data_IF_154384746824
#
_entry.id   IF_154384746824
#
_cell.length_a   1.000
_cell.length_b   1.000
_cell.length_c   1.000
_cell.angle_alpha   90.00
_cell.angle_beta   90.00
_cell.angle_gamma   90.00
#
_symmetry.space_group_name_H-M   'P 1'
#
loop_
_entity.id
_entity.type
_entity.pdbx_description
1 polymer ?
#
# COMPACT_ATOMS: atom_id res chain seq x y z
N UNK A 1 3.90 15.66 27.86
CA UNK A 1 3.16 16.24 27.26
C UNK A 1 1.95 16.98 27.96
N UNK A 2 1.75 17.55 28.85
CA UNK A 2 0.50 17.90 29.29
C UNK A 2 -0.15 19.25 29.18
N UNK A 3 -1.23 19.23 28.65
CA UNK A 3 -2.21 20.31 27.95
C UNK A 3 -1.83 21.50 27.52
N UNK A 4 -1.10 21.32 26.49
CA UNK A 4 -1.02 22.70 25.34
C UNK A 4 -2.00 22.31 24.69
N UNK A 5 -2.57 24.11 24.16
CA UNK A 5 -4.46 23.65 23.70
C UNK A 5 -4.62 22.92 22.64
N UNK A 6 -5.79 22.90 23.12
CA UNK A 6 -6.69 21.92 21.91
C UNK A 6 -6.61 22.20 20.32
N UNK A 7 -5.60 23.05 20.00
CA UNK A 7 -5.90 23.70 18.67
C UNK A 7 -4.31 23.52 18.05
N UNK A 8 -3.38 22.71 18.92
CA UNK A 8 -2.03 22.80 18.32
C UNK A 8 -1.94 21.86 17.38
N UNK A 9 -1.68 21.96 16.28
CA UNK A 9 -0.97 21.19 14.97
C UNK A 9 0.30 20.75 15.00
N UNK A 10 0.61 19.80 15.08
CA UNK A 10 2.20 18.85 15.12
C UNK A 10 2.34 17.56 14.10
N UNK A 11 3.31 18.03 12.78
CA UNK A 11 3.96 16.94 12.14
C UNK A 11 5.15 16.31 12.97
N UNK A 12 5.18 15.16 13.18
CA UNK A 12 6.24 14.02 14.30
C UNK A 12 6.70 13.56 13.35
N UNK A 13 7.98 12.85 13.28
CA UNK A 13 8.78 12.08 12.76
C UNK A 13 8.92 10.88 13.82
N UNK A 14 8.71 9.72 13.89
CA UNK A 14 9.39 9.09 14.88
C UNK A 14 10.19 8.01 14.24
N UNK A 15 11.61 8.26 15.28
CA UNK A 15 12.78 7.31 14.56
C UNK A 15 13.30 6.40 15.48
N UNK A 16 14.36 5.94 15.02
CA UNK A 16 15.37 5.03 16.12
C UNK A 16 16.60 5.29 15.89
N UNK A 17 17.41 5.32 16.33
CA UNK A 17 18.82 6.00 16.68
C UNK A 17 19.77 5.11 15.48
N UNK A 18 19.58 3.33 15.27
CA UNK A 18 20.15 2.89 14.79
C UNK A 18 19.71 2.65 13.08
N UNK A 19 17.77 3.35 12.77
CA UNK A 19 17.77 3.48 11.44
C UNK A 19 18.11 4.35 10.55
N UNK A 20 19.05 3.60 9.81
CA UNK A 20 19.64 4.38 8.43
C UNK A 20 18.46 5.24 7.54
N UNK A 21 17.19 5.00 6.92
CA UNK A 21 16.47 5.21 6.54
C UNK A 21 15.86 6.91 7.37
N UNK A 22 15.91 6.65 8.64
CA UNK A 22 15.55 7.90 9.55
C UNK A 22 16.68 8.77 9.54
N UNK A 23 17.83 8.36 9.56
CA UNK A 23 19.09 9.38 9.12
C UNK A 23 18.92 10.32 7.77
N UNK A 24 18.63 9.64 6.39
CA UNK A 24 18.84 9.57 5.25
C UNK A 24 17.54 10.90 5.38
N UNK A 25 16.68 10.79 5.88
CA UNK A 25 15.10 11.43 6.14
C UNK A 25 16.02 13.22 7.14
N UNK A 26 16.63 13.12 7.62
CA UNK A 26 17.43 14.02 8.69
C UNK A 26 17.29 15.37 7.85
N UNK A 27 18.31 15.49 6.89
CA UNK A 27 18.37 16.77 6.59
C UNK A 27 16.65 17.01 5.78
N UNK A 28 15.82 16.26 5.04
CA UNK A 28 14.72 16.67 4.37
C UNK A 28 13.83 17.50 5.93
N UNK A 29 13.70 16.45 6.66
CA UNK A 29 13.00 16.99 7.82
C UNK A 29 13.27 18.84 8.47
N UNK A 30 14.67 18.66 8.75
CA UNK A 30 15.09 20.10 9.09
C UNK A 30 14.91 20.94 7.71
N UNK A 31 14.70 20.87 6.57
CA UNK A 31 14.45 21.64 5.80
C UNK A 31 13.11 22.24 5.95
N UNK A 32 12.13 21.35 6.29
CA UNK A 32 10.57 20.84 6.63
C UNK A 32 10.40 21.86 7.04
N UNK A 33 10.70 21.75 8.69
CA UNK A 33 10.97 22.78 9.99
C UNK A 33 11.46 24.01 9.37
N UNK A 34 12.66 24.15 9.12
CA UNK A 34 12.95 25.63 8.33
C UNK A 34 11.72 26.31 7.44
N UNK A 35 10.99 25.50 6.62
CA UNK A 35 10.54 25.92 5.95
C UNK A 35 9.02 26.40 6.14
N UNK A 36 8.05 25.40 7.15
CA UNK A 36 6.96 26.07 7.73
C UNK A 36 7.39 27.34 8.73
N UNK A 37 8.29 27.40 9.51
CA UNK A 37 8.36 28.47 10.22
C UNK A 37 8.74 30.16 9.18
N UNK A 38 9.35 29.49 8.29
CA UNK A 38 9.71 30.63 7.44
C UNK A 38 8.11 31.10 6.41
N UNK A 39 7.26 30.22 6.66
CA UNK A 39 5.78 30.64 6.28
C UNK A 39 5.10 30.69 7.11
N UNK A 40 5.41 31.69 8.40
CA UNK A 40 4.49 31.92 9.52
C UNK A 40 3.63 30.59 10.31
N UNK A 41 3.38 28.93 9.29
CA UNK A 41 2.35 27.95 9.29
C UNK A 41 2.70 27.66 11.17
N UNK A 42 1.36 27.65 11.10
CA UNK A 42 0.66 27.30 12.78
C UNK A 42 0.74 25.81 13.13
N UNK A 43 1.77 24.81 12.23
CA UNK A 43 1.95 23.46 12.53
C UNK A 43 3.39 23.52 13.26
N UNK A 44 3.55 22.77 14.19
CA UNK A 44 4.52 22.75 14.98
C UNK A 44 5.62 21.21 14.09
N UNK A 45 6.75 21.45 14.35
CA UNK A 45 7.85 20.11 13.65
C UNK A 45 8.39 19.40 14.72
N UNK A 46 8.18 18.47 15.25
CA UNK A 46 8.52 17.40 16.49
C UNK A 46 9.52 16.03 15.86
N UNK A 47 10.36 15.76 16.44
CA UNK A 47 10.69 14.56 16.07
C UNK A 47 10.79 13.52 17.74
N UNK A 48 10.59 12.21 17.78
CA UNK A 48 11.07 11.27 18.92
C UNK A 48 11.27 9.97 18.44
N UNK A 49 12.62 9.84 19.36
CA UNK A 49 12.65 8.50 19.65
C UNK A 49 12.19 7.91 20.46
N UNK A 50 11.54 6.54 19.19
CA UNK A 50 10.63 5.59 19.36
C UNK A 50 11.14 4.45 20.96
N UNK A 51 12.49 4.63 20.77
CA UNK A 51 13.04 3.37 21.26
C UNK A 51 13.12 4.00 22.87
N UNK A 52 13.32 5.06 23.16
CA UNK A 52 13.21 5.66 24.19
C UNK A 52 12.24 5.75 24.81
N UNK A 53 11.01 6.56 23.83
CA UNK A 53 9.85 6.85 24.01
C UNK A 53 8.68 5.94 23.87
N UNK A 54 9.15 4.97 24.69
CA UNK A 54 8.05 3.85 24.01
C UNK A 54 7.06 3.45 24.69
N UNK A 55 6.40 4.44 25.28
CA UNK A 55 4.84 4.96 25.84
C UNK A 55 4.34 5.65 24.58
N UNK A 56 4.88 6.59 24.10
CA UNK A 56 4.79 7.49 23.31
C UNK A 56 4.39 6.79 22.11
N UNK A 57 5.33 6.26 21.49
CA UNK A 57 5.29 5.73 20.08
C UNK A 57 4.36 4.37 20.02
N UNK A 58 4.10 3.68 21.36
CA UNK A 58 2.75 2.47 21.78
C UNK A 58 0.99 3.16 21.18
N UNK A 59 1.23 4.25 22.24
CA UNK A 59 0.19 5.58 21.70
C UNK A 59 -0.11 5.69 20.52
N UNK A 60 1.15 6.04 19.84
CA UNK A 60 0.95 6.55 18.53
C UNK A 60 0.55 5.22 17.22
N UNK A 61 0.96 4.44 18.21
CA UNK A 61 0.89 2.64 17.27
C UNK A 61 1.74 2.80 15.94
N UNK A 62 3.07 2.81 16.19
CA UNK A 62 4.51 3.33 16.24
C UNK A 62 4.37 1.68 15.62
N UNK A 63 5.04 1.50 14.08
CA UNK A 63 4.96 -0.10 13.94
C UNK A 63 6.80 -0.28 13.09
N UNK A 64 6.91 0.71 12.57
CA UNK A 64 8.00 0.81 11.66
C UNK A 64 8.69 2.38 11.36
N UNK A 65 10.07 2.10 11.00
CA UNK A 65 10.63 3.45 11.19
C UNK A 65 11.19 3.70 9.74
N UNK A 66 11.30 5.01 9.50
CA UNK A 66 10.73 6.06 9.62
C UNK A 66 9.47 6.22 10.30
N UNK A 67 8.46 6.54 11.01
CA UNK A 67 7.07 6.91 11.12
C UNK A 67 6.80 8.45 11.07
N UNK A 68 6.00 8.82 10.27
CA UNK A 68 5.33 10.49 10.46
C UNK A 68 4.15 10.64 10.19
N UNK A 69 3.48 10.91 11.30
CA UNK A 69 2.47 11.53 11.57
C UNK A 69 1.60 12.82 11.67
N UNK A 70 0.82 13.39 11.83
CA UNK A 70 0.22 14.43 11.80
C UNK A 70 -0.90 14.68 13.16
N UNK A 71 -0.26 15.08 14.14
CA UNK A 71 -1.62 15.29 15.09
C UNK A 71 -2.30 16.57 14.70
N UNK A 72 -3.62 16.74 14.76
CA UNK A 72 -4.25 17.99 14.94
C UNK A 72 -5.85 17.95 15.37
N UNK A 73 -5.75 18.52 16.76
CA UNK A 73 -7.11 18.45 17.38
C UNK A 73 -7.49 17.00 18.16
N UNK A 74 -6.64 16.61 18.20
CA UNK A 74 -6.50 15.06 18.89
C UNK A 74 -6.47 14.22 17.81
N UNK A 75 -6.98 14.35 16.62
CA UNK A 75 -6.86 13.15 15.76
C UNK A 75 -5.62 13.11 15.00
N UNK A 76 -5.37 11.75 15.00
CA UNK A 76 -4.01 11.66 14.22
C UNK A 76 -4.40 10.99 12.94
N UNK A 77 -3.09 11.88 12.00
CA UNK A 77 -3.33 11.10 10.26
C UNK A 77 -1.87 10.75 10.13
N UNK A 78 -1.98 9.71 9.52
CA UNK A 78 -0.83 9.10 9.40
C UNK A 78 0.00 9.57 7.66
N UNK A 79 1.10 9.34 7.30
CA UNK A 79 1.34 9.67 6.36
C UNK A 79 2.14 8.41 5.57
N UNK A 80 2.08 8.44 4.62
CA UNK A 80 2.85 7.10 4.18
C UNK A 80 2.63 7.26 2.46
N UNK A 81 2.98 8.73 2.42
CA UNK A 81 3.54 9.23 0.76
C UNK A 81 5.30 8.99 0.82
N UNK A 82 5.97 9.58 -0.23
CA UNK A 82 7.40 9.70 -0.60
C UNK A 82 7.49 10.67 0.82
N UNK A 83 8.92 10.05 1.15
CA UNK A 83 9.85 10.65 2.13
C UNK A 83 10.47 11.62 1.54
N UNK A 84 9.87 12.78 0.54
CA UNK A 84 10.54 13.88 0.05
C UNK A 84 9.84 15.05 0.66
N UNK A 85 10.54 16.27 0.56
CA UNK A 85 10.32 17.51 1.15
C UNK A 85 8.74 17.82 0.17
N UNK A 86 8.58 17.96 -0.21
CA UNK A 86 7.21 17.87 -1.38
C UNK A 86 6.23 17.06 -0.91
N UNK A 87 6.37 15.82 -1.28
CA UNK A 87 5.13 14.78 -0.34
C UNK A 87 5.21 15.16 0.79
N UNK A 88 5.95 15.26 1.58
CA UNK A 88 5.62 15.86 3.00
C UNK A 88 4.82 16.82 3.51
N UNK A 89 5.38 18.07 2.77
CA UNK A 89 4.73 19.48 2.46
C UNK A 89 3.44 19.32 2.02
N UNK A 90 3.27 19.21 0.83
CA UNK A 90 1.62 18.54 0.53
C UNK A 90 0.89 17.99 1.34
N UNK A 91 1.31 17.00 2.20
CA UNK A 91 0.44 16.32 3.18
C UNK A 91 0.04 17.15 4.03
N UNK A 92 1.21 18.12 4.82
CA UNK A 92 0.87 18.99 5.85
C UNK A 92 0.05 20.21 5.58
N UNK A 93 0.28 20.46 4.28
CA UNK A 93 -0.87 21.42 3.45
C UNK A 93 -2.02 21.05 3.42
N UNK A 94 -1.98 19.78 2.95
CA UNK A 94 -3.83 19.28 3.04
C UNK A 94 -4.51 19.44 4.49
N UNK A 95 -3.84 18.49 5.08
CA UNK A 95 -4.14 18.39 6.29
C UNK A 95 -4.17 19.28 7.61
N UNK A 96 -3.47 20.31 7.32
CA UNK A 96 -3.38 21.36 8.59
C UNK A 96 -4.61 21.96 7.76
N UNK A 97 -4.94 22.71 7.14
CA UNK A 97 -5.71 23.20 6.11
C UNK A 97 -7.68 23.06 6.47
N UNK A 98 -8.37 23.40 6.11
CA UNK A 98 -9.47 23.30 6.45
C UNK A 98 -10.28 21.55 5.45
N UNK A 99 -11.12 21.09 5.89
CA UNK A 99 -11.40 19.87 5.58
C UNK A 99 -11.71 19.65 4.04
N UNK A 100 -12.93 20.60 3.58
CA UNK A 100 -13.17 21.03 2.56
C UNK A 100 -13.15 22.41 1.81
N UNK A 101 -12.41 22.74 1.24
CA UNK A 101 -11.87 24.21 0.97
C UNK A 101 -12.81 24.82 -0.21
N UNK A 102 -13.19 25.74 0.19
CA UNK A 102 -14.40 26.83 -0.10
C UNK A 102 -13.48 27.49 -1.57
N UNK A 103 -13.95 27.44 -2.75
CA UNK A 103 -13.89 28.14 -4.34
C UNK A 103 -14.67 28.77 -4.45
N UNK A 104 -14.68 30.33 -3.88
CA UNK A 104 -15.16 31.22 -3.97
C UNK A 104 -15.29 32.23 -5.31
N UNK A 105 -14.58 31.77 -6.15
CA UNK A 105 -14.32 32.21 -7.37
C UNK A 105 -13.80 32.04 -8.46
N UNK A 106 -13.99 32.10 -9.72
CA UNK A 106 -13.46 31.34 -10.70
C UNK A 106 -12.05 31.54 -10.98
N UNK A 107 -11.47 32.50 -10.40
CA UNK A 107 -9.78 32.73 -10.86
C UNK A 107 -9.47 31.95 -8.92
N UNK A 108 -9.73 31.72 -8.36
CA UNK A 108 -9.09 30.55 -7.13
C UNK A 108 -9.63 28.98 -7.40
N UNK A 109 -10.44 28.81 -8.57
CA UNK A 109 -11.40 27.53 -9.36
C UNK A 109 -9.92 27.39 -10.30
N UNK A 110 -9.73 28.14 -11.17
CA UNK A 110 -8.66 28.04 -12.01
C UNK A 110 -7.30 27.93 -11.37
N UNK A 111 -6.77 28.79 -10.15
CA UNK A 111 -5.47 28.79 -9.54
C UNK A 111 -5.57 27.02 -9.00
N UNK A 112 -6.58 26.54 -8.12
CA UNK A 112 -6.63 25.05 -8.01
C UNK A 112 -6.64 23.91 -8.79
N UNK A 113 -7.23 24.27 -10.00
CA UNK A 113 -6.96 23.35 -11.32
C UNK A 113 -5.56 23.33 -11.60
N UNK A 114 -4.37 24.48 -11.88
CA UNK A 114 -3.66 24.64 -12.39
C UNK A 114 -2.94 23.55 -11.09
N UNK A 115 -3.28 23.77 -9.79
CA UNK A 115 -2.16 22.66 -8.95
C UNK A 115 -2.15 21.62 -8.15
N UNK A 116 -3.45 21.07 -9.07
CA UNK A 116 -3.79 19.73 -8.71
C UNK A 116 -4.02 18.76 -10.13
N UNK A 117 -3.70 18.02 -10.12
CA UNK A 117 -4.00 16.77 -11.36
C UNK A 117 -5.69 16.55 -11.23
N UNK A 118 -5.74 16.43 -9.91
CA UNK A 118 -7.26 15.68 -9.91
C UNK A 118 -8.25 16.81 -8.71
N UNK A 119 -8.77 17.21 -9.00
CA UNK A 119 -10.06 18.20 -7.76
C UNK A 119 -11.33 17.17 -7.68
N UNK A 120 -11.36 17.21 -6.48
CA UNK A 120 -13.04 16.65 -5.92
C UNK A 120 -13.81 17.73 -5.62
N UNK A 121 -14.78 17.96 -6.16
CA UNK A 121 -15.79 19.13 -6.00
C UNK A 121 -17.09 18.95 -5.70
N UNK A 122 -17.44 19.25 -4.56
CA UNK A 122 -18.76 19.18 -3.86
C UNK A 122 -19.63 20.38 -4.31
N UNK A 123 -20.29 20.41 -5.63
CA UNK A 123 -21.30 21.65 -5.98
C UNK A 123 -23.32 21.67 -5.71
N UNK A 124 -23.52 22.85 -4.89
CA UNK A 124 -24.42 23.24 -4.31
C UNK A 124 -24.69 23.41 -2.57
N UNK A 125 -26.20 23.84 -2.35
CA UNK A 125 -26.34 24.12 -0.92
C UNK A 125 -26.25 22.63 -0.20
N UNK A 126 -26.45 23.07 1.35
CA UNK A 126 -26.50 22.12 2.40
C UNK A 126 -27.37 21.07 1.65
N UNK A 127 -27.20 19.47 2.04
CA UNK A 127 -27.93 18.38 1.55
C UNK A 127 -26.95 17.61 2.25
N UNK A 128 -27.81 16.35 1.87
CA UNK A 128 -27.51 14.79 2.67
C UNK A 128 -26.11 14.73 1.74
N UNK A 129 -25.93 14.31 0.33
CA UNK A 129 -24.73 14.80 -0.04
C UNK A 129 -23.87 15.27 0.40
N UNK A 130 -23.80 16.71 0.76
CA UNK A 130 -22.77 17.53 1.74
C UNK A 130 -22.23 16.52 2.73
N UNK A 131 -23.27 16.14 3.66
CA UNK A 131 -22.97 15.46 4.47
C UNK A 131 -21.92 14.54 4.77
N UNK A 132 -22.74 13.57 3.14
CA UNK A 132 -21.63 12.32 2.96
C UNK A 132 -19.94 12.36 2.44
N UNK A 133 -20.29 13.81 1.87
CA UNK A 133 -18.76 14.28 1.38
C UNK A 133 -18.46 14.58 2.04
N UNK A 134 -18.49 14.92 2.93
CA UNK A 134 -17.57 15.83 4.21
C UNK A 134 -17.39 14.44 4.94
N UNK A 135 -17.95 13.64 5.46
CA UNK A 135 -17.37 12.42 5.85
C UNK A 135 -16.15 11.50 5.26
N UNK A 136 -16.67 11.24 3.81
CA UNK A 136 -15.67 10.86 3.34
C UNK A 136 -14.10 11.70 2.96
N UNK A 137 -14.38 13.01 3.38
CA UNK A 137 -13.05 13.69 3.14
C UNK A 137 -12.33 13.79 4.53
N UNK A 138 -13.08 13.62 5.79
CA UNK A 138 -12.93 12.98 6.75
C UNK A 138 -11.56 12.17 7.39
N UNK A 139 -11.88 10.86 6.30
CA UNK A 139 -11.34 9.65 6.03
C UNK A 139 -10.02 9.97 4.95
N UNK A 140 -10.53 10.90 4.03
CA UNK A 140 -9.36 10.83 2.91
C UNK A 140 -8.65 11.68 2.82
N UNK A 141 -8.61 12.71 3.52
CA UNK A 141 -7.68 13.79 3.65
C UNK A 141 -6.60 13.52 3.36
N UNK A 142 -5.86 12.61 4.07
CA UNK A 142 -4.47 12.19 3.91
C UNK A 142 -4.26 11.55 2.33
N UNK A 143 -4.86 11.47 1.90
CA UNK A 143 -4.90 11.20 0.42
C UNK A 143 -4.99 12.25 -0.74
N UNK A 144 -5.94 13.08 -0.62
CA UNK A 144 -6.55 13.74 -1.43
C UNK A 144 -7.22 15.37 -0.99
N UNK A 145 -7.20 16.38 -1.80
CA UNK A 145 -7.47 17.26 -1.36
C UNK A 145 -9.25 17.07 -1.95
N UNK A 146 -10.02 17.88 -0.81
CA UNK A 146 -11.14 18.42 -0.94
C UNK A 146 -11.94 19.92 -0.94
N UNK A 147 -12.73 20.13 -2.21
CA UNK A 147 -13.25 21.59 -2.61
C UNK A 147 -14.65 21.38 -2.49
N UNK A 148 -15.19 22.77 -2.53
CA UNK A 148 -16.69 22.80 -2.78
C UNK A 148 -16.81 24.17 -3.46
N UNK A 149 -17.65 24.34 -4.64
CA UNK A 149 -17.53 25.50 -5.52
C UNK A 149 -19.12 25.79 -5.32
N UNK A 150 -19.68 27.05 -5.75
CA UNK A 150 -21.46 27.31 -6.48
C UNK A 150 -21.18 27.31 -7.86
N UNK A 151 -22.30 26.88 -8.40
CA UNK A 151 -22.58 26.69 -10.02
C UNK A 151 -21.74 27.55 -10.62
N UNK A 152 -21.95 29.14 -10.80
CA UNK A 152 -21.10 30.12 -11.24
C UNK A 152 -19.86 30.06 -11.13
N UNK A 153 -18.86 29.78 -10.23
CA UNK A 153 -17.67 29.41 -10.58
C UNK A 153 -16.99 28.21 -11.14
N UNK A 154 -18.12 27.60 -11.59
CA UNK A 154 -17.60 26.75 -12.03
C UNK A 154 -16.77 27.10 -13.90
N UNK A 155 -16.10 26.35 -14.36
CA UNK A 155 -15.87 26.70 -15.92
C UNK A 155 -16.63 26.41 -16.81
N UNK A 156 -17.18 27.55 -17.33
CA UNK A 156 -18.47 27.34 -18.63
C UNK A 156 -18.72 25.67 -19.52
N UNK A 157 -17.41 25.10 -19.57
CA UNK A 157 -18.17 23.82 -20.37
C UNK A 157 -18.59 22.95 -19.24
N UNK A 158 -18.98 23.22 -18.01
CA UNK A 158 -19.25 22.23 -17.19
C UNK A 158 -20.47 22.48 -17.05
N UNK A 159 -21.30 21.31 -17.74
CA UNK A 159 -22.91 21.18 -17.60
C UNK A 159 -22.96 20.53 -16.89
N UNK A 160 -24.14 20.44 -15.92
CA UNK A 160 -25.08 20.22 -14.15
C UNK A 160 -26.05 19.77 -14.66
N UNK A 161 -27.27 18.79 -15.03
CA UNK A 161 -27.96 18.38 -15.07
C UNK A 161 -28.93 18.79 -13.88
N UNK A 162 -28.39 18.21 -12.57
CA UNK A 162 -29.01 19.00 -11.09
C UNK A 162 -28.07 19.21 -10.25
N UNK A 163 -28.32 20.05 -9.03
CA UNK A 163 -27.67 20.01 -7.81
C UNK A 163 -28.64 19.50 -6.80
N UNK A 164 -27.74 19.05 -5.49
CA UNK A 164 -26.25 18.80 -5.53
C UNK A 164 -25.69 18.21 -5.99
N UNK A 165 -24.47 18.13 -6.63
CA UNK A 165 -23.39 17.29 -7.09
C UNK A 165 -22.12 17.49 -6.67
N UNK A 166 -21.48 16.00 -6.83
CA UNK A 166 -19.95 15.83 -6.57
C UNK A 166 -19.28 15.47 -7.92
N UNK A 167 -17.91 16.67 -8.29
CA UNK A 167 -17.75 16.19 -9.71
C UNK A 167 -15.92 15.84 -9.40
N UNK A 168 -15.38 15.14 -9.85
CA UNK A 168 -13.82 15.08 -9.96
C UNK A 168 -13.37 16.00 -11.42
N UNK A 169 -12.46 16.78 -11.36
CA UNK A 169 -11.50 16.82 -12.20
C UNK A 169 -10.34 16.87 -12.35
N UNK A 170 -10.03 16.00 -13.69
CA UNK A 170 -8.80 15.98 -14.05
C UNK A 170 -8.79 15.21 -15.81
N UNK A 171 -7.45 15.31 -15.83
CA UNK A 171 -6.97 14.30 -17.56
C UNK A 171 -7.78 15.73 -18.58
N UNK A 172 -7.90 17.38 -17.98
CA UNK A 172 -8.45 18.34 -18.76
C UNK A 172 -9.59 17.73 -19.17
N UNK A 173 -10.84 16.87 -18.13
CA UNK A 173 -12.19 16.86 -18.59
C UNK A 173 -12.54 16.44 -16.85
N UNK A 174 -13.95 16.24 -16.21
CA UNK A 174 -14.87 16.23 -15.57
C UNK A 174 -15.78 15.21 -15.67
N UNK A 175 -15.78 14.42 -14.06
CA UNK A 175 -16.92 13.51 -14.22
C UNK A 175 -17.89 13.42 -12.90
N UNK A 176 -18.98 13.48 -13.18
CA UNK A 176 -19.90 13.81 -12.55
C UNK A 176 -20.42 11.93 -11.32
N UNK A 177 -20.72 11.78 -9.85
CA UNK A 177 -21.11 10.91 -9.17
C UNK A 177 -22.43 11.02 -10.00
N UNK A 178 -22.72 10.05 -9.79
CA UNK A 178 -24.35 8.99 -9.35
C UNK A 178 -24.58 7.84 -8.95
N UNK A 179 -24.74 8.46 -7.72
CA UNK A 179 -25.49 6.71 -6.95
C UNK A 179 -25.80 6.15 -7.81
N UNK A 180 -26.58 5.84 -8.74
CA UNK A 180 -27.17 4.58 -9.13
C UNK A 180 -26.58 3.56 -9.84
N UNK A 181 -25.07 4.63 -10.64
CA UNK A 181 -24.34 3.96 -11.25
C UNK A 181 -22.97 3.42 -10.84
N UNK A 182 -22.61 4.27 -9.90
CA UNK A 182 -21.37 4.85 -9.24
C UNK A 182 -21.37 3.90 -7.91
N UNK A 183 -22.21 4.01 -7.56
CA UNK A 183 -22.81 3.20 -5.91
C UNK A 183 -22.07 3.99 -4.63
N UNK A 184 -21.22 3.44 -3.60
CA UNK A 184 -21.11 4.20 -2.33
C UNK A 184 -19.86 5.05 -2.70
N UNK A 185 -20.73 6.73 -2.56
CA UNK A 185 -19.13 7.56 -2.94
C UNK A 185 -18.17 7.57 -2.57
N UNK A 186 -17.64 6.70 -1.15
CA UNK A 186 -16.28 6.93 -0.76
C UNK A 186 -15.67 5.75 -1.80
N UNK A 187 -15.73 5.01 -2.17
CA UNK A 187 -15.45 4.08 -3.22
C UNK A 187 -14.74 4.35 -4.53
N UNK A 188 -16.36 5.50 -5.06
CA UNK A 188 -16.07 6.07 -6.21
C UNK A 188 -14.84 6.99 -5.91
N UNK A 189 -14.88 8.09 -5.16
CA UNK A 189 -13.74 8.61 -4.56
C UNK A 189 -11.98 8.14 -4.62
N UNK A 190 -12.64 7.32 -4.15
CA UNK A 190 -10.73 6.33 -3.84
C UNK A 190 -10.60 5.67 -5.57
N UNK A 191 -11.26 5.58 -6.43
CA UNK A 191 -11.63 4.93 -7.59
C UNK A 191 -11.07 6.08 -8.48
N UNK A 192 -11.34 7.43 -8.18
CA UNK A 192 -11.42 9.01 -9.21
C UNK A 192 -9.97 9.74 -8.71
N UNK A 193 -9.57 9.51 -7.45
CA UNK A 193 -8.67 10.56 -6.84
C UNK A 193 -7.23 10.23 -7.59
N UNK A 194 -7.15 9.55 -8.47
CA UNK A 194 -5.75 9.26 -9.21
C UNK A 194 -6.17 9.63 -10.87
N UNK A 195 -5.14 10.21 -11.26
CA UNK A 195 -5.09 10.76 -13.19
C UNK A 195 -5.55 9.48 -13.84
N UNK A 196 -5.72 9.71 -15.18
CA UNK A 196 -5.84 7.74 -16.04
C UNK A 196 -4.54 7.22 -16.10
N UNK A 197 -3.83 8.28 -16.34
CA UNK A 197 -2.47 7.78 -16.71
C UNK A 197 -1.41 8.74 -16.33
N UNK A 198 -0.40 7.87 -15.36
CA UNK A 198 1.03 8.96 -14.30
C UNK A 198 1.94 8.12 -14.34
N UNK A 199 2.85 8.82 -13.71
CA UNK A 199 3.90 8.39 -13.38
C UNK A 199 3.56 7.17 -11.97
N UNK A 200 3.75 6.01 -11.98
CA UNK A 200 3.22 5.66 -11.12
C UNK A 200 4.54 4.66 -9.65
N UNK A 201 4.58 5.18 -8.58
CA UNK A 201 5.66 5.05 -7.29
C UNK A 201 5.45 3.79 -6.53
N UNK A 202 6.10 3.09 -5.85
CA UNK A 202 5.76 2.17 -4.91
C UNK A 202 4.79 2.49 -3.97
N UNK A 203 4.45 4.02 -3.51
CA UNK A 203 4.18 4.62 -2.26
C UNK A 203 2.24 4.69 -3.48
N UNK A 204 2.28 5.32 -4.60
CA UNK A 204 1.15 5.32 -4.71
C UNK A 204 0.49 3.83 -5.18
N UNK A 205 1.33 2.85 -6.23
CA UNK A 205 0.94 2.11 -6.18
C UNK A 205 0.02 1.02 -4.74
N UNK A 206 0.62 1.09 -3.58
CA UNK A 206 0.50 0.51 -2.16
C UNK A 206 -1.41 0.97 -2.22
N UNK A 207 -1.13 2.46 -2.21
CA UNK A 207 -2.41 3.42 -2.20
C UNK A 207 -3.40 2.70 -3.20
N UNK A 208 -3.19 2.84 -4.27
CA UNK A 208 -4.26 2.21 -5.09
C UNK A 208 -4.69 0.50 -4.80
N UNK A 209 -4.09 0.05 -4.19
CA UNK A 209 -4.32 -1.01 -3.67
C UNK A 209 -5.62 -0.84 -2.69
N UNK A 210 -5.98 0.00 -1.66
CA UNK A 210 -7.35 0.13 -1.23
C UNK A 210 -8.47 0.28 -2.01
N UNK A 211 -8.46 0.26 -3.60
CA UNK A 211 -9.47 0.37 -4.18
C UNK A 211 -9.84 -0.64 -5.00
N UNK A 212 -9.23 -1.69 -4.55
CA UNK A 212 -9.31 -3.02 -5.65
C UNK A 212 -9.52 -2.94 -6.89
N UNK A 213 -8.94 -2.10 -7.46
CA UNK A 213 -8.42 -2.02 -9.08
C UNK A 213 -7.42 -2.75 -9.47
N UNK A 214 -7.10 -3.32 -9.94
CA UNK A 214 -6.24 -3.88 -11.06
C UNK A 214 -5.76 -2.47 -11.36
N UNK A 215 -3.72 -2.59 -11.86
CA UNK A 215 -2.54 -1.96 -12.07
C UNK A 215 -2.02 -1.86 -13.41
N UNK A 216 -2.01 -1.55 -14.71
CA UNK A 216 -1.52 -1.33 -15.91
C UNK A 216 -0.57 -0.65 -15.88
N UNK A 217 1.01 -1.47 -16.08
CA UNK A 217 1.98 -0.77 -15.69
C UNK A 217 2.61 -1.14 -16.79
N UNK A 218 3.13 0.02 -17.95
CA UNK A 218 4.40 -0.06 -18.44
C UNK A 218 5.77 -0.10 -17.59
N UNK A 219 6.65 -0.93 -17.49
CA UNK A 219 7.92 -0.76 -16.71
C UNK A 219 8.74 -0.57 -18.01
N UNK A 220 9.59 0.77 -17.32
CA UNK A 220 10.38 1.38 -18.35
C UNK A 220 11.63 2.02 -17.43
N UNK A 221 12.74 2.08 -18.07
CA UNK A 221 14.20 2.46 -17.49
C UNK A 221 14.27 4.29 -17.12
N UNK A 222 15.17 5.12 -16.67
CA UNK A 222 14.69 6.25 -16.35
C UNK A 222 15.61 6.96 -17.69
N UNK A 223 16.06 5.96 -18.28
CA UNK A 223 16.69 6.69 -19.65
C UNK A 223 15.86 5.45 -20.77
N UNK A 224 14.81 6.14 -20.89
CA UNK A 224 13.84 5.63 -22.02
C UNK A 224 14.16 5.68 -23.21
N UNK A 225 14.56 3.86 -23.77
CA UNK A 225 14.63 3.82 -25.03
C UNK A 225 13.35 3.95 -25.49
N UNK A 226 13.81 3.99 -27.09
CA UNK A 226 12.36 3.71 -28.18
C UNK A 226 11.00 2.67 -27.75
N UNK A 227 11.75 2.38 -26.95
CA UNK A 227 10.45 0.36 -27.17
C UNK A 227 10.05 1.38 -25.46
N UNK A 228 10.44 1.40 -24.75
CA UNK A 228 10.18 2.23 -23.74
C UNK A 228 9.18 2.92 -23.84
N UNK A 229 9.34 3.99 -24.81
CA UNK A 229 8.62 5.20 -25.18
C UNK A 229 7.25 4.69 -25.85
N UNK A 230 7.69 3.43 -26.74
CA UNK A 230 6.23 2.78 -27.18
C UNK A 230 5.00 2.39 -26.52
N UNK A 231 6.04 1.51 -25.43
CA UNK A 231 4.68 0.81 -24.15
C UNK A 231 4.48 2.19 -23.59
N UNK A 232 4.77 3.09 -22.98
CA UNK A 232 4.56 4.31 -22.11
C UNK A 232 3.09 4.91 -22.87
N UNK A 233 3.68 5.18 -24.53
CA UNK A 233 1.97 5.60 -25.12
C UNK A 233 1.26 4.72 -25.78
N UNK A 234 1.29 3.62 -25.89
CA UNK A 234 0.49 2.79 -25.68
C UNK A 234 -0.49 2.14 -25.14
N UNK A 235 -0.08 2.17 -23.57
CA UNK A 235 -0.49 2.44 -22.16
C UNK A 235 -1.25 3.60 -22.08
N UNK A 236 -1.00 4.72 -22.52
CA UNK A 236 -1.49 6.47 -22.28
C UNK A 236 -2.49 6.04 -23.15
N UNK A 237 -2.46 5.47 -24.11
CA UNK A 237 -3.44 5.57 -25.82
C UNK A 237 -4.63 4.48 -25.12
N UNK A 238 -4.52 3.67 -24.68
CA UNK A 238 -5.48 2.85 -23.99
C UNK A 238 -6.33 3.12 -22.58
N UNK A 239 -5.22 3.86 -21.77
CA UNK A 239 -6.14 4.90 -20.88
C UNK A 239 -7.09 5.91 -21.22
N UNK A 240 -6.61 6.57 -22.47
CA UNK A 240 -7.88 7.33 -23.09
C UNK A 240 -8.59 6.80 -23.61
N UNK A 241 -8.74 6.16 -24.78
CA UNK A 241 -9.68 5.95 -25.54
C UNK A 241 -10.44 4.61 -24.94
N UNK A 242 -9.92 3.82 -23.99
CA UNK A 242 -10.67 2.47 -23.85
C UNK A 242 -11.10 2.86 -22.10
N UNK A 243 -11.69 4.25 -21.66
CA UNK A 243 -11.68 4.51 -20.25
C UNK A 243 -12.79 3.67 -19.57
N UNK A 244 -14.50 3.93 -20.04
CA UNK A 244 -15.33 3.49 -20.26
C UNK A 244 -15.15 1.82 -19.79
N UNK A 245 -14.59 1.27 -20.78
CA UNK A 245 -14.58 0.01 -21.12
C UNK A 245 -13.97 -0.45 -19.75
N UNK A 246 -12.76 -0.34 -20.29
CA UNK A 246 -11.56 -0.87 -18.45
C UNK A 246 -11.80 0.29 -17.38
N UNK A 247 -12.75 0.60 -17.03
CA UNK A 247 -12.91 1.80 -15.68
C UNK A 247 -12.39 0.42 -14.27
N UNK A 248 -12.29 -0.59 -14.74
CA UNK A 248 -11.84 -1.25 -13.40
C UNK A 248 -10.55 -1.45 -13.31
N UNK A 249 -9.16 -0.88 -14.24
CA UNK A 249 -8.33 -0.67 -14.20
C UNK A 249 -7.67 0.77 -14.11
N UNK A 250 -6.40 0.81 -13.22
CA UNK A 250 -5.60 1.91 -13.53
C UNK A 250 -4.44 1.76 -14.25
N UNK A 251 -3.88 2.70 -15.26
CA UNK A 251 -2.82 2.95 -16.11
C UNK A 251 -1.61 3.79 -15.75
N UNK A 252 -0.69 3.38 -15.87
CA UNK A 252 0.22 3.78 -15.77
C UNK A 252 1.70 3.67 -16.03
N UNK A 253 3.22 3.92 -15.69
CA UNK A 253 4.65 3.66 -16.15
C UNK A 253 4.85 3.54 -14.80
N UNK A 254 5.96 3.05 -14.69
CA UNK A 254 7.05 3.13 -13.56
C UNK A 254 7.98 3.09 -13.91
N UNK A 255 9.46 3.41 -13.10
CA UNK A 255 10.59 3.63 -13.47
C UNK A 255 11.73 2.97 -11.99
N UNK A 256 11.08 2.82 -11.35
CA UNK A 256 11.42 2.00 -10.35
C UNK A 256 10.52 0.50 -9.72
N UNK A 257 11.66 -0.48 -10.19
CA UNK A 257 10.74 -1.50 -10.21
C UNK A 257 11.01 -2.69 -9.21
N UNK A 258 11.95 -2.19 -7.94
CA UNK A 258 12.15 -2.71 -6.86
C UNK A 258 11.03 -3.77 -6.11
N UNK A 259 9.75 -3.12 -5.97
CA UNK A 259 8.42 -3.47 -5.49
C UNK A 259 7.91 -4.50 -6.77
N UNK A 260 7.87 -4.47 -7.80
CA UNK A 260 7.76 -5.43 -8.47
C UNK A 260 8.80 -6.46 -9.11
N UNK A 261 9.76 -6.33 -8.45
CA UNK A 261 10.83 -7.64 -8.78
C UNK A 261 10.43 -8.35 -7.18
N UNK A 262 10.11 -7.68 -6.10
CA UNK A 262 9.74 -8.36 -4.96
C UNK A 262 8.43 -9.00 -4.73
N UNK A 263 7.24 -8.20 -5.94
CA UNK A 263 6.16 -9.34 -6.22
C UNK A 263 6.60 -10.30 -7.31
N UNK A 264 7.03 -10.00 -8.48
CA UNK A 264 7.50 -11.52 -8.96
C UNK A 264 8.73 -12.27 -8.75
N UNK A 265 9.24 -12.21 -7.39
CA UNK A 265 10.43 -13.04 -6.52
C UNK A 265 11.56 -13.17 -8.14
N UNK A 266 11.73 -11.81 -8.85
CA UNK A 266 12.68 -12.64 -9.61
C UNK A 266 13.13 -10.92 -10.42
N UNK A 267 14.44 -10.72 -11.24
CA UNK A 267 14.56 -9.52 -11.97
C UNK A 267 13.60 -9.44 -12.76
N UNK A 268 12.73 -7.92 -12.82
CA UNK A 268 12.08 -7.48 -13.99
C UNK A 268 12.91 -7.07 -14.86
N UNK A 269 12.59 -7.62 -16.35
CA UNK A 269 12.69 -7.11 -17.59
C UNK A 269 12.33 -6.27 -18.19
N UNK A 270 13.10 -5.04 -18.78
CA UNK A 270 12.84 -3.39 -19.38
C UNK A 270 13.35 -3.38 -20.64
N UNK A 271 12.81 -2.85 -21.07
CA UNK A 271 11.19 -2.36 -20.97
C UNK A 271 9.60 -3.44 -20.95
N UNK A 272 8.72 -3.45 -20.21
CA UNK A 272 7.74 -4.62 -20.40
C UNK A 272 6.70 -4.12 -19.82
N UNK A 273 5.88 -5.14 -19.80
CA UNK A 273 4.21 -4.37 -19.79
C UNK A 273 3.66 -5.52 -18.90
N UNK A 274 3.19 -5.17 -17.50
CA UNK A 274 2.69 -5.91 -16.31
C UNK A 274 1.01 -5.72 -15.43
N UNK A 275 0.16 -6.84 -15.51
CA UNK A 275 -1.06 -6.29 -14.52
C UNK A 275 -0.76 -6.73 -13.64
N UNK A 276 -1.02 -5.66 -12.25
CA UNK A 276 -0.88 -6.13 -10.86
C UNK A 276 -2.33 -6.02 -10.06
N UNK A 277 -2.56 -7.16 -9.09
CA UNK A 277 -3.73 -7.14 -8.29
C UNK A 277 -3.32 -7.05 -7.50
N UNK A 278 -3.44 -5.84 -6.39
CA UNK A 278 -2.55 -5.55 -5.01
C UNK A 278 -3.64 -6.30 -3.81
N UNK A 279 -4.66 -6.72 -3.96
CA UNK A 279 -5.86 -7.35 -3.55
C UNK A 279 -4.90 -8.80 -2.97
N UNK A 280 -4.42 -9.26 -3.58
CA UNK A 280 -4.18 -11.07 -3.50
C UNK A 280 -2.83 -10.59 -3.68
N UNK A 281 -1.68 -9.57 -4.08
CA UNK A 281 -0.49 -9.84 -4.55
C UNK A 281 -0.56 -10.47 -5.65
N UNK A 282 -1.21 -10.70 -7.01
CA UNK A 282 -1.28 -11.08 -7.99
C UNK A 282 -0.83 -10.22 -8.78
N UNK A 283 0.06 -11.02 -10.30
CA UNK A 283 0.10 -10.26 -11.23
C UNK A 283 0.05 -10.93 -12.46
N UNK A 284 -0.29 -10.50 -13.66
CA UNK A 284 -0.52 -11.03 -14.82
C UNK A 284 0.50 -10.76 -15.89
N UNK A 285 0.76 -11.72 -16.53
CA UNK A 285 1.99 -11.09 -17.71
C UNK A 285 1.49 -11.40 -19.13
N UNK A 286 1.35 -10.65 -19.71
CA UNK A 286 1.28 -10.62 -21.42
C UNK A 286 1.72 -12.56 -21.95
N UNK A 287 1.51 -13.02 -22.76
CA UNK A 287 1.77 -14.20 -23.49
C UNK A 287 2.91 -14.01 -24.45
N UNK A 288 3.16 -12.54 -25.06
CA UNK A 288 4.35 -12.41 -25.82
C UNK A 288 4.48 -10.66 -25.99
N UNK A 289 5.03 -10.76 -26.74
CA UNK A 289 5.61 -8.98 -27.23
C UNK A 289 4.25 -8.19 -27.29
N UNK A 290 4.06 -6.99 -26.58
CA UNK A 290 3.14 -6.34 -26.74
C UNK A 290 3.21 -5.44 -27.57
N UNK A 291 3.08 -5.03 -28.92
CA UNK A 291 3.71 -4.59 -29.97
C UNK A 291 2.58 -2.95 -30.73
N UNK A 292 1.32 -3.72 -30.59
CA UNK A 292 0.35 -2.92 -31.15
C UNK A 292 -1.16 -2.52 -29.83
N UNK A 293 -1.80 -2.13 -29.62
CA UNK A 293 -2.97 -1.46 -29.40
C UNK A 293 -3.97 -2.69 -29.37
N UNK A 294 -4.10 -3.54 -30.29
CA UNK A 294 -4.47 -4.52 -29.77
C UNK A 294 -4.74 -5.51 -29.14
N UNK A 295 -2.91 -6.16 -29.39
CA UNK A 295 -2.51 -6.98 -28.42
C UNK A 295 -2.48 -6.52 -27.06
N UNK A 296 -2.73 -5.72 -26.76
CA UNK A 296 -2.68 -4.65 -25.62
C UNK A 296 -4.32 -4.94 -24.90
N UNK A 297 -5.08 -4.98 -25.57
CA UNK A 297 -6.62 -4.85 -25.57
C UNK A 297 -7.04 -6.60 -25.40
N UNK A 298 -6.45 -7.22 -26.36
CA UNK A 298 -6.29 -8.74 -25.95
C UNK A 298 -5.67 -9.44 -24.86
N UNK A 299 -5.02 -8.85 -24.46
CA UNK A 299 -4.26 -8.96 -23.12
C UNK A 299 -5.17 -8.41 -21.54
N UNK A 300 -6.02 -7.19 -22.09
CA UNK A 300 -6.50 -6.37 -20.62
C UNK A 300 -7.67 -7.90 -20.86
N UNK A 301 -8.44 -7.94 -22.03
CA UNK A 301 -9.48 -8.63 -21.95
C UNK A 301 -9.24 -10.39 -21.11
N UNK A 302 -8.27 -10.89 -21.50
CA UNK A 302 -8.17 -11.86 -20.76
C UNK A 302 -7.52 -11.99 -19.70
N UNK A 303 -7.28 -10.82 -18.85
CA UNK A 303 -7.29 -10.52 -17.54
C UNK A 303 -8.61 -10.58 -16.78
N UNK A 304 -9.33 -10.13 -17.92
CA UNK A 304 -10.78 -9.80 -17.24
C UNK A 304 -11.57 -10.83 -17.02
N UNK A 305 -11.62 -12.00 -18.29
CA UNK A 305 -12.59 -13.06 -18.68
C UNK A 305 -11.39 -14.26 -17.66
N UNK A 306 -10.56 -13.65 -17.50
CA UNK A 306 -9.56 -14.97 -16.92
C UNK A 306 -9.37 -16.47 -17.51
N UNK A 307 -8.97 -15.79 -18.73
CA UNK A 307 -8.20 -16.70 -19.74
C UNK A 307 -6.85 -16.64 -19.80
N UNK A 308 -6.28 -15.29 -18.97
CA UNK A 308 -5.07 -15.33 -18.60
C UNK A 308 -4.60 -15.48 -17.41
N UNK A 309 -3.66 -16.59 -16.90
CA UNK A 309 -3.83 -16.54 -15.32
C UNK A 309 -2.67 -15.97 -14.57
N UNK A 310 -3.36 -15.80 -13.15
CA UNK A 310 -2.63 -15.11 -12.06
C UNK A 310 -1.46 -15.73 -11.63
N UNK A 311 -0.82 -15.10 -11.57
CA UNK A 311 0.48 -15.55 -10.82
C UNK A 311 0.79 -14.92 -9.87
N UNK A 312 1.44 -15.44 -8.44
CA UNK A 312 1.56 -15.03 -7.65
C UNK A 312 0.46 -15.37 -6.57
N UNK A 313 0.35 -13.74 -5.74
CA UNK A 313 -0.85 -14.36 -4.78
C UNK A 313 -0.34 -14.79 -3.15
N UNK A 314 -1.39 -14.68 -2.55
CA UNK A 314 -0.81 -14.72 -1.07
C UNK A 314 -1.14 -16.18 -0.34
N UNK A 315 -1.33 -17.35 -1.15
CA UNK A 315 -0.96 -18.71 -0.68
C UNK A 315 0.14 -19.09 0.01
N UNK A 316 -0.19 -20.04 1.07
CA UNK A 316 0.77 -20.74 2.04
C UNK A 316 2.19 -21.10 0.93
N UNK A 317 2.51 -21.50 -0.10
CA UNK A 317 3.26 -21.96 -0.68
C UNK A 317 4.15 -20.83 -1.24
N UNK A 318 3.40 -19.62 -2.03
CA UNK A 318 3.44 -18.12 -2.52
C UNK A 318 4.67 -17.41 -1.28
N UNK A 319 4.15 -17.45 0.34
CA UNK A 319 4.80 -16.93 1.22
C UNK A 319 5.94 -17.54 1.34
N UNK A 320 5.87 -18.55 1.57
CA UNK A 320 7.40 -19.58 1.50
C UNK A 320 8.51 -18.96 0.34
N UNK A 321 7.47 -19.12 -0.20
CA UNK A 321 9.24 -18.75 -1.95
C UNK A 321 9.35 -17.26 -1.89
N UNK A 322 8.32 -16.33 -1.25
CA UNK A 322 8.62 -14.73 -1.09
C UNK A 322 9.54 -14.75 0.14
N UNK A 323 9.15 -15.75 1.16
CA UNK A 323 10.46 -15.86 2.67
C UNK A 323 11.38 -15.86 1.82
N UNK A 324 12.07 -16.83 1.22
CA UNK A 324 13.37 -17.76 0.78
C UNK A 324 13.98 -16.73 0.11
N UNK A 325 13.00 -16.02 -0.89
CA UNK A 325 13.52 -15.33 -1.73
C UNK A 325 14.05 -14.17 -1.03
N UNK A 326 13.18 -12.86 0.22
CA UNK A 326 13.81 -11.83 0.71
C UNK A 326 15.18 -12.44 1.86
N UNK A 327 15.02 -13.22 1.82
CA UNK A 327 16.16 -14.31 3.32
C UNK A 327 17.49 -13.78 2.09
N UNK A 328 17.33 -14.63 0.73
CA UNK A 328 18.11 -14.97 0.48
C UNK A 328 18.98 -13.37 -0.43
N UNK A 329 17.78 -12.01 -1.04
CA UNK A 329 18.75 -10.91 -1.24
C UNK A 329 19.39 -10.18 -0.13
N UNK A 330 18.31 -10.43 1.62
CA UNK A 330 19.26 -9.87 2.97
C UNK A 330 20.95 -10.13 2.77
N UNK A 331 20.33 -11.91 2.40
CA UNK A 331 21.76 -12.43 2.88
C UNK A 331 22.69 -12.18 1.89
N UNK A 332 22.66 -11.52 0.51
CA UNK A 332 23.33 -11.34 -0.57
C UNK A 332 23.90 -10.08 -0.01
N UNK A 333 23.10 -9.24 0.38
CA UNK A 333 23.43 -7.61 0.56
C UNK A 333 24.47 -7.52 1.80
N UNK A 334 24.18 -8.01 2.89
CA UNK A 334 24.45 -8.50 4.20
C UNK A 334 26.27 -8.91 4.18
N UNK A 335 26.29 -10.09 3.54
CA UNK A 335 27.69 -10.71 2.76
C UNK A 335 28.49 -9.90 2.12
N UNK A 336 27.64 -8.82 1.21
CA UNK A 336 28.61 -8.09 0.12
C UNK A 336 29.16 -7.03 0.80
N UNK A 337 28.44 -6.63 2.04
CA UNK A 337 28.81 -5.12 3.06
C UNK A 337 29.32 -5.89 3.88
N UNK A 338 29.60 -6.66 4.60
CA UNK A 338 30.09 -7.37 5.73
C UNK A 338 30.29 -8.97 5.57
N UNK A 339 31.42 -9.73 4.90
CA UNK A 339 31.03 -10.96 4.60
C UNK A 339 31.66 -11.22 5.92
N UNK A 340 32.18 -11.05 7.04
CA UNK A 340 32.40 -12.08 8.21
C UNK A 340 30.77 -12.45 8.99
N UNK A 341 30.03 -11.22 8.68
CA UNK A 341 28.48 -11.16 9.33
C UNK A 341 28.01 -12.29 8.89
N UNK A 342 27.97 -11.72 7.28
CA UNK A 342 27.33 -12.74 6.04
C UNK A 342 27.93 -14.46 6.54
N UNK A 343 28.84 -14.96 6.29
CA UNK A 343 29.74 -16.06 6.56
C UNK A 343 29.06 -16.73 8.23
N UNK A 344 28.62 -15.72 9.20
CA UNK A 344 28.27 -16.23 10.83
C UNK A 344 26.73 -16.21 10.78
N UNK A 345 26.37 -15.76 9.97
CA UNK A 345 24.33 -15.63 9.87
C UNK A 345 24.08 -16.96 9.43
N UNK A 346 24.99 -17.40 8.04
CA UNK A 346 24.74 -19.18 7.89
C UNK A 346 25.36 -19.91 8.08
N UNK A 347 26.57 -20.10 8.92
CA UNK A 347 27.05 -21.05 9.84
C UNK A 347 26.51 -21.77 11.10
N UNK A 348 26.35 -20.29 11.55
CA UNK A 348 25.52 -20.62 13.39
C UNK A 348 24.56 -20.91 13.00
N UNK A 349 23.55 -20.99 12.19
CA UNK A 349 22.09 -21.76 12.17
C UNK A 349 22.24 -23.39 11.93
N UNK A 350 23.77 -23.74 10.92
CA UNK A 350 23.74 -24.46 10.39
C UNK A 350 24.30 -25.53 11.09
N UNK A 351 25.05 -24.75 12.44
CA UNK A 351 25.74 -25.56 13.16
C UNK A 351 24.94 -26.18 14.19
N UNK A 352 23.87 -25.52 14.72
CA UNK A 352 22.64 -25.59 16.34
C UNK A 352 21.99 -27.01 15.63
N UNK A 353 21.87 -26.52 14.18
CA UNK A 353 21.16 -28.08 13.43
C UNK A 353 22.04 -29.12 13.00
N UNK A 354 23.01 -29.11 12.55
CA UNK A 354 23.88 -30.36 13.14
C UNK A 354 23.80 -30.55 14.54
N UNK A 355 24.28 -29.66 15.76
CA UNK A 355 23.90 -30.58 16.62
C UNK A 355 22.91 -31.27 17.31
N UNK A 356 22.08 -30.58 16.85
CA UNK A 356 20.20 -31.11 17.49
C UNK A 356 20.21 -32.29 16.09
N UNK A 357 20.67 -32.61 15.02
CA UNK A 357 20.53 -33.76 14.30
C UNK A 357 21.05 -34.62 15.03
N UNK A 358 22.99 -34.58 15.34
CA UNK A 358 23.56 -35.41 16.03
C UNK A 358 22.94 -36.01 17.47
N UNK A 359 22.47 -34.92 18.41
CA UNK A 359 22.01 -35.32 19.84
C UNK A 359 20.62 -36.43 19.37
N UNK A 360 19.29 -35.99 18.41
CA UNK A 360 18.92 -36.64 17.83
C UNK A 360 19.01 -37.70 17.58
N UNK A 361 20.21 -38.41 16.86
CA UNK A 361 20.57 -39.90 16.34
C UNK A 361 21.23 -40.25 17.40
N UNK A 362 21.89 -39.56 18.81
CA UNK A 362 22.24 -40.31 19.61
C UNK A 362 21.14 -40.78 21.17
N UNK A 363 19.92 -40.09 20.95
CA UNK A 363 19.42 -39.96 21.29
C UNK A 363 17.95 -41.41 20.90
N UNK A 364 18.07 -42.34 19.88
CA UNK A 364 17.92 -42.72 19.72
C UNK A 364 18.07 -44.32 20.48
N UNK A 365 17.05 -44.71 21.28
CA UNK A 365 17.29 -45.95 22.32
C UNK A 365 17.93 -47.24 21.13
N UNK A 366 18.84 -47.64 21.43
CA UNK A 366 19.13 -48.91 20.93
C UNK A 366 18.55 -50.27 21.44
N UNK A 367 17.12 -50.58 20.58
CA UNK A 367 16.21 -52.12 21.35
C UNK A 367 17.66 -52.84 21.45
N UNK A 368 18.62 -53.43 22.71
CA UNK A 368 18.69 -54.59 23.06
C UNK A 368 17.96 -55.67 23.01
N UNK A 369 17.59 -56.02 21.61
CA UNK A 369 17.81 -57.79 21.83
C UNK A 369 18.44 -58.67 22.93
N UNK A 370 17.60 -58.83 24.33
CA UNK A 370 18.20 -59.86 24.86
C UNK A 370 17.44 -61.23 24.68
N UNK A 371 17.68 -61.72 24.11
CA UNK A 371 17.19 -63.53 23.86
C UNK A 371 17.61 -63.99 25.13
N UNK A 372 16.96 -64.03 26.13
CA UNK A 372 17.48 -65.28 26.87
C UNK A 372 15.72 -66.11 27.95
N UNK A 373 15.48 -67.22 27.41
CA UNK A 373 15.27 -68.62 27.55
C UNK A 373 15.05 -68.47 29.20
N UNK A 374 13.97 -69.19 29.54
CA UNK A 374 13.77 -69.66 30.44
C UNK A 374 12.64 -69.74 31.22
N UNK A 375 11.52 -70.54 31.25
CA UNK A 375 10.90 -71.60 31.67
C UNK A 375 9.86 -71.54 32.68
N UNK A 376 8.73 -71.73 32.77
CA UNK A 376 7.81 -72.84 33.68
C UNK A 376 6.92 -72.31 34.41
N UNK A 377 5.67 -72.47 33.68
CA UNK A 377 4.20 -73.30 34.58
C UNK A 377 3.94 -72.24 35.46
N UNK A 378 2.06 -72.54 34.75
CA UNK A 378 0.96 -72.50 35.46
C UNK A 378 0.46 -71.80 36.64
N UNK A 379 -1.02 -70.67 36.34
CA UNK A 379 -2.07 -71.33 37.18
C UNK A 379 -3.16 -69.94 36.22
N UNK A 380 -3.98 -70.17 35.89
CA UNK A 380 -5.47 -69.74 36.03
C UNK A 380 -6.30 -70.26 36.89
N UNK A 381 -7.33 -69.49 37.20
CA UNK A 381 -8.28 -68.29 36.77
C UNK A 381 -8.80 -67.76 38.28
N UNK A 382 -9.83 -66.54 37.50
CA UNK A 382 -11.01 -66.28 37.61
C UNK A 382 -11.71 -64.89 37.05
N UNK A 383 -12.01 -64.14 36.41
CA UNK A 383 -13.72 -63.98 36.44
C UNK A 383 -13.92 -63.02 37.92
N UNK A 384 -14.75 -61.82 37.26
CA UNK A 384 -15.53 -61.59 37.73
C UNK A 384 -15.79 -59.72 37.01
N UNK A 385 -16.56 -59.47 36.07
CA UNK A 385 -17.84 -58.74 35.60
C UNK A 385 -17.68 -57.45 36.69
N UNK A 386 -18.70 -56.68 35.83
CA UNK A 386 -19.47 -55.82 35.63
C UNK A 386 -19.43 -54.31 36.11
N UNK A 387 -19.44 -53.37 34.61
CA UNK A 387 -20.50 -52.85 34.63
C UNK A 387 -20.37 -51.34 33.95
N UNK A 388 -20.81 -51.18 32.85
CA UNK A 388 -21.39 -50.17 32.83
C UNK A 388 -22.55 -49.21 32.94
N UNK A 389 -23.56 -48.17 32.62
CA UNK A 389 -23.75 -47.33 32.27
C UNK A 389 -23.56 -46.01 33.15
N UNK A 390 -24.33 -44.76 32.89
CA UNK A 390 -24.66 -44.18 31.78
C UNK A 390 -24.43 -42.52 31.87
N UNK A 391 -24.55 -42.17 30.27
CA UNK A 391 -24.81 -40.76 29.78
C UNK A 391 -25.84 -40.05 31.06
N UNK A 392 -25.77 -38.64 30.37
CA UNK A 392 -26.51 -37.19 30.31
C UNK A 392 -25.30 -36.15 30.11
N UNK A 393 -26.33 -35.47 28.44
CA UNK A 393 -27.05 -34.55 28.10
C UNK A 393 -27.80 -33.46 29.29
N UNK A 394 -27.55 -32.63 28.55
CA UNK A 394 -28.45 -30.94 28.73
C UNK A 394 -27.42 -30.21 29.38
N UNK A 395 -27.70 -28.37 29.07
CA UNK A 395 -28.12 -28.08 27.78
C UNK A 395 -26.92 -27.16 27.39
#
# INVERSE_FOLDING_TARGET
MESRAADDIWIIKFYAPWCSLCKQLDPVWRQIGSELKSLGSPVSVGKSDATASTGLAKEFRVRGYPAILMLKKGVKYNYSGPRTKDGIMDFVNRVAGPLVRHLSSVQLFQHAMSRHDVMLVYVGATSQLKGNYTSVAEELIVHTYFFSATRDVLPKAVSLPSLPAVLVFKDGTYFTYNEERDGDLKLWINRERFPNYFRIDSYTLYAMGESGKLVVLALVDKNTCKEGLRYKSLVEKVAADYREIYRNFYFGFMEEHDYISGLVMGEVIVPSLIVVNLSIDGYFLPQGDVETERHLLDFLKGVLDGSIQCLGGNGIIQRIKRFVYDTKATLTLVSSQAPLLGCFLVSFPLAIFAILCYLCCKARPTMSNDDDDDGVALLAPSLHHRNKPPQKKYD
#
